data_IF_833992216697
#
_entry.id   IF_833992216697
#
_cell.length_a   1.000
_cell.length_b   1.000
_cell.length_c   1.000
_cell.angle_alpha   90.00
_cell.angle_beta   90.00
_cell.angle_gamma   90.00
#
_symmetry.space_group_name_H-M   'P 1'
#
loop_
_entity.id
_entity.type
_entity.pdbx_description
1 polymer ?
#
# COMPACT_ATOMS: atom_id res chain seq x y z
N UNK A 1 -40.65 -41.27 60.31
CA UNK A 1 -41.36 -40.69 59.14
C UNK A 1 -40.32 -40.22 58.79
N UNK A 2 -39.65 -40.06 58.85
CA UNK A 2 -38.08 -38.94 57.57
C UNK A 2 -37.90 -40.13 57.00
N UNK A 3 -37.49 -41.64 57.23
CA UNK A 3 -36.76 -42.35 56.36
C UNK A 3 -37.93 -42.99 55.50
N UNK A 4 -39.15 -42.65 55.60
CA UNK A 4 -39.95 -43.40 53.90
C UNK A 4 -39.85 -42.28 53.33
N UNK A 5 -39.57 -41.07 53.66
CA UNK A 5 -39.42 -39.39 52.79
C UNK A 5 -38.48 -39.84 51.78
N UNK A 6 -37.43 -40.10 52.35
CA UNK A 6 -36.03 -40.34 51.40
C UNK A 6 -35.64 -41.06 50.72
N UNK A 7 -36.91 -42.65 50.49
CA UNK A 7 -36.66 -43.25 49.78
C UNK A 7 -38.09 -43.34 48.59
N UNK A 8 -38.83 -42.28 48.92
CA UNK A 8 -40.14 -42.00 48.13
C UNK A 8 -38.87 -40.98 47.53
N UNK A 9 -38.44 -40.13 47.65
CA UNK A 9 -37.30 -39.01 46.49
C UNK A 9 -36.68 -39.26 45.67
N UNK A 10 -36.09 -40.61 46.39
CA UNK A 10 -35.35 -41.76 45.70
C UNK A 10 -35.71 -42.02 44.55
N UNK A 11 -36.79 -42.71 44.75
CA UNK A 11 -37.92 -43.20 43.63
C UNK A 11 -38.21 -42.73 42.53
N UNK A 12 -38.58 -40.90 42.77
CA UNK A 12 -39.11 -39.80 41.90
C UNK A 12 -37.90 -39.89 41.31
N UNK A 13 -36.43 -39.80 41.92
CA UNK A 13 -35.78 -39.08 40.98
C UNK A 13 -35.58 -39.65 39.62
N UNK A 14 -35.34 -41.34 40.24
CA UNK A 14 -35.12 -42.27 39.04
C UNK A 14 -35.98 -42.74 38.30
N UNK A 15 -37.47 -42.27 38.53
CA UNK A 15 -38.26 -42.17 37.16
C UNK A 15 -38.40 -40.94 36.67
N UNK A 16 -37.73 -39.67 36.57
CA UNK A 16 -37.66 -38.86 36.23
C UNK A 16 -36.52 -38.79 34.61
N UNK A 17 -35.87 -39.19 35.69
CA UNK A 17 -34.38 -39.54 34.36
C UNK A 17 -34.59 -40.53 33.20
N UNK A 18 -35.32 -41.37 33.21
CA UNK A 18 -35.69 -42.65 32.10
C UNK A 18 -36.94 -41.45 31.16
N UNK A 19 -37.14 -40.47 31.44
CA UNK A 19 -37.98 -39.98 30.75
C UNK A 19 -37.27 -38.91 29.53
N UNK A 20 -35.40 -38.61 29.53
CA UNK A 20 -34.74 -38.00 28.41
C UNK A 20 -33.95 -38.89 28.00
N UNK A 21 -34.40 -40.41 27.83
CA UNK A 21 -33.37 -41.51 27.19
C UNK A 21 -34.09 -42.11 26.34
N UNK A 22 -35.90 -41.70 25.78
CA UNK A 22 -36.27 -41.99 24.55
C UNK A 22 -37.38 -40.82 23.91
N UNK A 23 -36.31 -40.79 23.11
CA UNK A 23 -36.94 -40.14 21.68
C UNK A 23 -36.26 -38.55 21.37
N UNK A 24 -34.98 -38.27 21.41
CA UNK A 24 -34.44 -37.14 20.62
C UNK A 24 -33.47 -38.25 19.59
N UNK A 25 -34.29 -38.55 18.52
CA UNK A 25 -33.70 -38.87 17.35
C UNK A 25 -32.85 -37.54 16.93
N UNK A 26 -31.51 -37.15 17.04
CA UNK A 26 -30.59 -36.29 16.50
C UNK A 26 -31.32 -36.31 14.80
N UNK A 27 -32.13 -35.02 14.55
CA UNK A 27 -32.39 -34.24 13.73
C UNK A 27 -30.99 -33.58 13.08
N UNK A 28 -29.91 -34.53 12.62
CA UNK A 28 -28.65 -33.63 12.34
C UNK A 28 -29.42 -33.16 11.24
N UNK A 29 -28.80 -31.70 11.04
CA UNK A 29 -29.21 -30.69 10.27
C UNK A 29 -28.85 -31.49 8.85
N UNK A 30 -29.96 -31.06 8.05
CA UNK A 30 -29.93 -31.83 6.55
C UNK A 30 -28.81 -30.47 5.56
N UNK A 31 -27.94 -31.15 5.35
CA UNK A 31 -26.85 -30.55 4.81
C UNK A 31 -27.05 -29.98 3.28
N UNK A 32 -28.04 -30.51 2.63
CA UNK A 32 -28.78 -30.18 1.46
C UNK A 32 -29.94 -29.45 1.39
N UNK A 33 -30.99 -28.80 2.50
CA UNK A 33 -31.76 -27.92 2.94
C UNK A 33 -31.63 -26.60 2.03
N UNK A 34 -31.63 -25.96 1.01
CA UNK A 34 -31.46 -25.11 0.63
C UNK A 34 -32.12 -23.76 1.48
N UNK A 35 -32.09 -23.08 1.86
CA UNK A 35 -32.56 -21.76 2.24
C UNK A 35 -32.53 -20.75 1.36
N UNK A 36 -33.41 -19.77 1.24
CA UNK A 36 -33.51 -18.45 0.82
C UNK A 36 -32.90 -17.51 1.83
N UNK A 37 -32.05 -17.20 1.43
CA UNK A 37 -31.70 -15.41 1.86
C UNK A 37 -32.16 -14.53 1.94
N UNK A 38 -33.14 -13.60 2.66
CA UNK A 38 -33.87 -12.42 2.53
C UNK A 38 -32.94 -11.66 1.26
N UNK A 39 -33.74 -11.50 0.36
CA UNK A 39 -33.29 -10.05 -0.34
C UNK A 39 -32.73 -8.84 0.12
N UNK A 40 -30.84 -8.78 -0.51
CA UNK A 40 -30.15 -7.44 -0.25
C UNK A 40 -31.06 -6.35 -0.70
N UNK A 41 -32.08 -5.50 -0.32
CA UNK A 41 -32.09 -4.09 -1.06
C UNK A 41 -31.06 -3.45 -0.42
N UNK A 42 -30.39 -2.91 -1.81
CA UNK A 42 -29.10 -1.96 -2.10
C UNK A 42 -30.22 -0.52 -0.89
N UNK A 43 -28.81 -0.11 -0.39
CA UNK A 43 -29.35 1.21 0.77
C UNK A 43 -29.71 2.51 -0.71
N UNK A 44 -30.29 3.74 0.02
CA UNK A 44 -30.90 4.81 -1.44
C UNK A 44 -29.27 5.16 -1.52
N UNK A 45 -28.98 5.00 -2.85
CA UNK A 45 -27.66 5.70 -3.13
C UNK A 45 -27.91 7.47 -3.11
N UNK A 46 -27.30 7.76 -1.50
CA UNK A 46 -26.83 9.56 -1.75
C UNK A 46 -26.47 9.76 -2.69
N UNK A 47 -26.90 9.94 -3.59
CA UNK A 47 -26.30 10.79 -4.69
C UNK A 47 -26.16 12.42 -3.75
N UNK A 48 -25.38 12.51 -2.74
CA UNK A 48 -25.50 13.87 -2.15
C UNK A 48 -24.60 14.67 -3.21
N UNK A 49 -25.51 15.86 -3.28
CA UNK A 49 -25.17 17.10 -4.39
C UNK A 49 -23.72 17.57 -3.45
N UNK A 50 -22.50 17.04 -4.46
CA UNK A 50 -21.40 17.76 -4.02
C UNK A 50 -21.51 18.88 -3.31
N UNK A 51 -20.66 19.27 -2.19
CA UNK A 51 -21.11 20.17 -1.41
C UNK A 51 -20.55 21.49 -1.95
N UNK A 52 -21.35 22.81 -2.15
CA UNK A 52 -20.97 24.15 -2.64
C UNK A 52 -19.45 24.29 -2.31
N UNK A 53 -19.09 24.99 -3.46
CA UNK A 53 -17.22 25.39 -3.42
C UNK A 53 -17.55 26.33 -2.11
N UNK A 54 -16.98 26.34 -1.47
CA UNK A 54 -16.50 27.35 -0.28
C UNK A 54 -17.64 27.36 0.57
N UNK A 55 -18.70 26.22 1.28
CA UNK A 55 -19.25 25.66 1.94
C UNK A 55 -18.04 24.86 3.18
N UNK A 56 -19.08 24.58 4.88
CA UNK A 56 -18.24 24.26 5.69
C UNK A 56 -17.57 23.02 5.67
N UNK A 57 -16.50 22.49 5.49
CA UNK A 57 -15.58 21.64 5.42
C UNK A 57 -16.47 20.50 6.51
N UNK A 58 -16.03 19.54 6.16
CA UNK A 58 -16.23 18.28 7.25
C UNK A 58 -15.55 18.76 8.34
N UNK A 59 -16.01 18.54 9.71
CA UNK A 59 -15.02 18.63 10.93
C UNK A 59 -13.82 17.76 11.01
N UNK A 60 -13.76 16.04 10.44
CA UNK A 60 -12.98 15.16 10.30
C UNK A 60 -11.71 15.70 9.06
N UNK A 61 -12.05 16.53 8.42
CA UNK A 61 -11.09 17.38 7.48
C UNK A 61 -10.35 18.02 7.85
N UNK A 62 -11.18 19.13 8.52
CA UNK A 62 -10.44 20.54 9.23
C UNK A 62 -9.55 19.93 10.18
N UNK A 63 -9.63 18.99 11.09
CA UNK A 63 -8.60 18.28 11.97
C UNK A 63 -7.78 17.64 11.08
N UNK A 64 -7.99 16.93 9.86
CA UNK A 64 -6.78 16.32 9.56
C UNK A 64 -5.94 17.30 8.94
N UNK A 65 -6.46 18.48 8.71
CA UNK A 65 -5.52 19.51 7.77
C UNK A 65 -4.74 20.51 8.95
N UNK A 66 -5.19 20.49 10.14
CA UNK A 66 -4.94 21.37 10.97
C UNK A 66 -3.23 20.59 12.00
N UNK A 67 -3.92 19.33 11.67
CA UNK A 67 -2.59 18.10 12.39
C UNK A 67 -1.40 18.31 11.53
N UNK A 68 -1.90 18.26 10.06
CA UNK A 68 -0.65 18.51 8.90
C UNK A 68 -0.26 19.96 9.03
N UNK A 69 -0.61 20.69 9.06
CA UNK A 69 -0.23 22.32 9.16
C UNK A 69 0.98 22.31 10.82
N UNK A 70 0.22 21.56 11.42
CA UNK A 70 1.17 21.49 12.96
C UNK A 70 2.21 20.78 12.60
N UNK A 71 2.38 19.25 11.97
CA UNK A 71 3.32 18.47 11.80
C UNK A 71 4.49 18.81 10.67
N UNK A 72 3.98 19.83 9.33
CA UNK A 72 4.67 19.72 8.73
C UNK A 72 5.46 21.48 9.29
N UNK A 73 4.73 22.05 9.88
CA UNK A 73 5.10 23.73 10.39
C UNK A 73 4.92 24.39 9.36
N UNK A 74 3.38 24.59 8.18
CA UNK A 74 3.41 25.32 7.62
C UNK A 74 2.80 26.43 8.21
N UNK A 75 2.26 26.55 9.48
CA UNK A 75 1.91 27.72 10.14
C UNK A 75 2.85 28.55 11.37
N UNK A 76 3.90 27.96 11.22
CA UNK A 76 5.06 28.58 11.93
C UNK A 76 5.12 30.22 11.78
N UNK A 77 4.81 31.13 12.82
CA UNK A 77 5.06 32.22 12.59
C UNK A 77 3.85 32.99 12.23
N UNK A 78 2.93 31.92 12.41
CA UNK A 78 1.60 33.03 11.47
C UNK A 78 0.99 33.70 12.87
N UNK A 79 1.53 33.59 13.96
CA UNK A 79 0.80 34.32 15.51
C UNK A 79 2.20 34.59 15.84
N UNK A 80 3.02 35.26 15.09
CA UNK A 80 4.50 35.67 15.66
C UNK A 80 3.95 37.39 16.31
N UNK A 81 4.40 37.78 17.15
CA UNK A 81 4.92 39.14 17.53
C UNK A 81 5.67 40.06 16.94
N UNK A 82 5.83 41.44 16.89
CA UNK A 82 6.26 42.34 16.43
C UNK A 82 7.42 42.17 16.57
N UNK A 83 8.30 41.76 17.82
CA UNK A 83 9.38 41.57 18.24
C UNK A 83 10.05 40.31 17.92
N UNK A 84 9.44 39.27 17.58
CA UNK A 84 9.47 37.96 17.49
C UNK A 84 10.46 38.14 15.87
N UNK A 85 9.81 38.65 14.98
CA UNK A 85 9.24 38.79 13.64
C UNK A 85 10.72 39.68 13.02
N UNK A 86 10.52 40.83 13.99
CA UNK A 86 11.88 41.48 14.17
C UNK A 86 13.30 40.64 14.14
N UNK A 87 13.58 40.05 15.67
CA UNK A 87 14.69 39.27 15.83
C UNK A 87 14.98 37.90 14.40
N UNK A 88 13.41 37.46 14.55
CA UNK A 88 13.76 36.31 13.04
C UNK A 88 14.13 37.08 11.89
N UNK A 89 14.16 38.65 11.92
CA UNK A 89 14.64 39.48 10.49
C UNK A 89 16.18 39.58 10.89
N UNK A 90 16.23 40.24 11.63
CA UNK A 90 17.80 40.11 12.39
C UNK A 90 18.58 38.71 12.50
N UNK A 91 18.16 37.91 12.80
CA UNK A 91 18.91 36.26 12.43
C UNK A 91 18.89 36.06 11.18
N UNK A 92 18.35 36.64 10.11
CA UNK A 92 18.56 36.42 8.35
C UNK A 92 17.93 34.95 8.03
N UNK A 93 16.81 34.24 9.15
CA UNK A 93 16.40 33.69 9.49
C UNK A 93 14.67 33.44 7.95
N UNK A 94 14.43 34.93 7.60
CA UNK A 94 13.14 35.16 6.97
C UNK A 94 13.92 34.79 5.52
N UNK A 95 15.10 34.11 4.90
CA UNK A 95 15.36 33.51 3.93
C UNK A 95 15.01 32.39 3.04
N UNK A 96 14.32 31.83 3.81
CA UNK A 96 13.96 30.48 3.45
C UNK A 96 12.24 30.50 2.82
N UNK A 97 12.61 30.13 1.71
CA UNK A 97 11.43 30.14 0.43
C UNK A 97 10.31 29.01 1.49
N UNK A 98 8.85 29.10 1.52
CA UNK A 98 8.04 28.38 1.70
C UNK A 98 7.82 26.83 1.44
N UNK A 99 8.19 27.38 0.14
CA UNK A 99 8.42 26.25 -1.12
C UNK A 99 9.52 25.31 -1.25
N UNK A 100 10.58 25.36 -0.30
CA UNK A 100 11.58 24.68 -0.51
C UNK A 100 11.72 23.53 -0.27
N UNK A 101 10.46 22.86 0.30
CA UNK A 101 10.10 21.13 0.60
C UNK A 101 9.85 20.40 -0.60
N UNK A 102 8.80 21.53 -1.33
CA UNK A 102 8.20 21.04 -2.29
C UNK A 102 9.33 21.05 -3.70
N UNK A 103 10.19 21.85 -3.68
CA UNK A 103 11.86 22.49 -4.81
C UNK A 103 12.74 21.03 -4.36
N UNK A 104 12.70 20.84 -3.37
CA UNK A 104 13.74 19.61 -2.72
C UNK A 104 12.58 18.09 -3.73
N UNK A 105 11.84 17.79 -3.07
CA UNK A 105 10.87 16.73 -3.62
C UNK A 105 10.55 17.01 -5.16
N UNK A 106 10.44 17.63 -5.89
CA UNK A 106 10.42 17.51 -7.44
C UNK A 106 12.84 17.91 -7.54
N UNK A 107 13.23 18.16 -7.24
CA UNK A 107 14.82 17.46 -7.65
C UNK A 107 15.12 16.24 -7.45
N UNK A 108 14.00 15.64 -5.93
CA UNK A 108 14.72 14.19 -5.96
C UNK A 108 14.00 12.96 -6.93
N UNK A 109 12.62 13.64 -6.76
CA UNK A 109 12.20 12.85 -8.52
C UNK A 109 12.57 13.09 -9.51
N UNK A 110 13.72 14.19 -9.71
CA UNK A 110 14.60 13.74 -11.20
C UNK A 110 15.87 12.96 -10.60
N UNK A 111 16.18 13.03 -9.92
CA UNK A 111 17.28 12.26 -9.47
C UNK A 111 16.51 10.63 -9.81
N UNK A 112 15.16 10.19 -9.27
CA UNK A 112 15.01 9.17 -9.25
C UNK A 112 14.38 8.73 -11.02
N UNK A 113 13.65 9.77 -11.71
CA UNK A 113 14.06 9.50 -13.11
C UNK A 113 14.82 10.27 -13.88
N UNK A 114 15.87 9.21 -13.93
CA UNK A 114 17.18 9.91 -14.91
C UNK A 114 16.51 9.58 -16.47
N UNK A 115 16.61 10.27 -17.70
CA UNK A 115 16.48 10.03 -18.89
C UNK A 115 17.33 9.15 -19.21
N UNK A 116 17.02 8.03 -20.11
CA UNK A 116 17.88 7.30 -20.65
C UNK A 116 18.91 8.32 -21.73
N UNK A 117 20.18 7.94 -21.10
CA UNK A 117 21.23 8.28 -22.09
C UNK A 117 21.26 8.00 -24.02
N UNK A 118 22.29 8.81 -24.31
CA UNK A 118 22.00 8.66 -25.66
C UNK A 118 22.31 6.85 -26.37
N UNK A 119 23.70 6.55 -25.43
CA UNK A 119 24.01 5.52 -26.00
C UNK A 119 23.01 4.58 -25.33
N UNK A 120 22.64 4.44 -24.49
CA UNK A 120 20.73 3.66 -23.60
C UNK A 120 19.83 3.59 -24.70
N UNK A 121 19.83 4.82 -25.48
CA UNK A 121 18.73 4.70 -26.67
C UNK A 121 19.23 4.32 -27.53
N UNK A 122 20.19 4.19 -28.25
CA UNK A 122 20.81 3.56 -29.50
C UNK A 122 20.88 1.77 -29.17
N UNK A 123 21.33 1.82 -28.15
CA UNK A 123 21.52 0.23 -28.11
C UNK A 123 19.95 -0.27 -27.65
N UNK A 124 19.14 0.28 -26.91
CA UNK A 124 18.09 -0.22 -26.73
C UNK A 124 16.74 0.74 -27.46
N UNK A 125 17.29 0.73 -28.62
CA UNK A 125 15.97 1.55 -29.22
C UNK A 125 14.69 0.65 -29.91
N UNK A 126 14.85 -0.55 -29.71
CA UNK A 126 14.07 -1.54 -29.74
C UNK A 126 13.76 -2.12 -28.79
N UNK A 127 13.80 -2.10 -27.21
CA UNK A 127 13.49 -2.61 -25.98
C UNK A 127 11.91 -2.88 -25.59
N UNK A 128 11.45 -1.41 -26.13
CA UNK A 128 10.27 -1.08 -25.62
C UNK A 128 8.83 -2.21 -25.80
N UNK A 129 9.30 -2.78 -27.16
CA UNK A 129 8.40 -3.52 -28.13
C UNK A 129 8.56 -5.19 -27.76
N UNK A 130 7.93 -5.90 -26.94
CA UNK A 130 8.03 -7.09 -26.66
C UNK A 130 8.59 -8.22 -27.71
N UNK A 131 7.43 -8.07 -29.06
CA UNK A 131 7.90 -8.88 -30.21
C UNK A 131 9.66 -8.35 -30.94
N UNK A 132 9.66 -7.16 -30.81
CA UNK A 132 10.56 -6.43 -31.70
C UNK A 132 12.26 -6.89 -30.53
N UNK A 133 11.87 -6.87 -29.14
CA UNK A 133 12.94 -7.72 -28.43
C UNK A 133 13.00 -8.83 -28.81
N UNK A 134 12.22 -9.51 -28.78
CA UNK A 134 12.41 -11.37 -29.12
C UNK A 134 12.68 -11.25 -30.10
N UNK A 135 13.08 -10.30 -31.94
CA UNK A 135 13.58 -10.71 -32.64
C UNK A 135 14.47 -10.38 -32.70
N UNK A 136 14.94 -9.12 -31.90
CA UNK A 136 16.95 -8.88 -32.03
C UNK A 136 17.70 -9.70 -30.95
N UNK A 137 16.91 -10.89 -30.24
CA UNK A 137 18.06 -11.75 -29.87
C UNK A 137 17.72 -12.89 -30.66
N UNK A 138 17.41 -12.57 -31.26
CA UNK A 138 17.46 -13.89 -32.55
C UNK A 138 18.48 -13.63 -33.36
N UNK A 139 18.96 -12.39 -33.53
CA UNK A 139 19.60 -11.77 -34.37
C UNK A 139 20.98 -11.24 -33.86
N UNK A 140 21.82 -12.61 -33.49
CA UNK A 140 23.41 -12.71 -33.00
C UNK A 140 24.04 -12.97 -34.25
N UNK A 141 25.19 -11.91 -34.37
CA UNK A 141 26.38 -12.02 -35.68
C UNK A 141 26.81 -13.41 -35.59
N UNK A 142 27.01 -13.93 -34.11
CA UNK A 142 27.13 -15.50 -34.55
C UNK A 142 26.30 -16.60 -35.02
N UNK A 143 25.27 -16.06 -35.37
CA UNK A 143 24.49 -17.33 -35.66
C UNK A 143 24.22 -18.08 -34.81
N UNK A 144 24.19 -18.17 -33.34
CA UNK A 144 24.74 -19.22 -32.14
C UNK A 144 25.34 -20.12 -32.19
N UNK A 145 26.11 -20.09 -33.46
CA UNK A 145 28.08 -21.06 -33.25
C UNK A 145 28.57 -20.56 -31.83
N UNK A 146 28.97 -21.61 -31.63
CA UNK A 146 30.15 -21.20 -29.96
C UNK A 146 31.41 -20.07 -31.01
N UNK A 147 31.51 -19.20 -30.04
CA UNK A 147 32.55 -18.23 -30.14
C UNK A 147 33.73 -18.47 -29.68
N UNK A 148 34.84 -19.19 -29.98
CA UNK A 148 36.21 -19.88 -29.72
C UNK A 148 37.01 -18.42 -29.54
N UNK A 149 36.88 -17.39 -28.63
CA UNK A 149 38.20 -16.43 -27.95
C UNK A 149 39.30 -17.19 -28.18
N UNK A 150 40.12 -16.89 -28.87
CA UNK A 150 41.82 -17.31 -28.90
C UNK A 150 42.23 -15.78 -28.66
N UNK A 151 42.68 -15.50 -27.38
CA UNK A 151 43.77 -14.88 -26.78
C UNK A 151 45.10 -15.00 -27.29
N UNK A 152 45.07 -14.07 -28.33
CA UNK A 152 46.56 -14.21 -29.03
C UNK A 152 47.66 -13.35 -28.08
N UNK A 153 48.15 -14.47 -27.07
CA UNK A 153 49.04 -14.11 -25.87
C UNK A 153 50.73 -14.63 -26.59
N UNK A 154 50.99 -14.80 -27.97
CA UNK A 154 51.55 -15.32 -28.66
C UNK A 154 52.63 -13.89 -29.18
N UNK A 155 52.53 -12.63 -29.37
CA UNK A 155 53.12 -11.55 -30.00
C UNK A 155 53.68 -10.81 -28.85
N UNK A 156 55.13 -10.46 -28.48
CA UNK A 156 54.89 -9.58 -27.32
C UNK A 156 54.44 -8.46 -27.73
N UNK A 157 53.66 -7.86 -27.19
CA UNK A 157 54.00 -6.55 -26.83
C UNK A 157 54.35 -5.28 -27.38
N UNK A 158 54.31 -5.20 -28.54
CA UNK A 158 55.37 -3.81 -28.90
C UNK A 158 55.10 -2.53 -27.76
N UNK A 159 55.75 -2.09 -27.21
CA UNK A 159 56.16 -1.47 -26.12
C UNK A 159 56.46 0.14 -26.86
N UNK A 160 55.19 0.81 -27.50
CA UNK A 160 54.71 2.29 -28.09
C UNK A 160 55.86 2.87 -26.47
N UNK A 161 57.03 3.71 -27.05
CA UNK A 161 57.79 4.26 -25.98
C UNK A 161 56.43 5.55 -25.68
N UNK A 162 56.34 5.94 -24.96
CA UNK A 162 56.17 7.20 -24.27
C UNK A 162 54.91 7.59 -24.36
N UNK A 163 54.39 7.37 -23.18
CA UNK A 163 53.20 8.78 -22.28
C UNK A 163 53.44 8.39 -21.29
#
# INVERSE_FOLDING_TARGET
MTKQISLLALGAALMTATACSSGTTARTPDEFRVVTKAPLTVPPDYSLRPPQAGGTIPAEVQAARDDTATAFGSTIGAGASASERALVASAGANAVSSLVRTEVDYDETKAIRKSKSIGDRVMFWRSDNEEDAASAAQDNATGNEPVTIESSSAKPRLKLPGT
#
